data_IF_877184919187
#
_entry.id   IF_877184919187
#
_cell.length_a   1.000
_cell.length_b   1.000
_cell.length_c   1.000
_cell.angle_alpha   90.00
_cell.angle_beta   90.00
_cell.angle_gamma   90.00
#
_symmetry.space_group_name_H-M   'P 1'
#
loop_
_entity.id
_entity.type
_entity.pdbx_description
1 polymer ?
#
# COMPACT_ATOMS: atom_id res chain seq x y z
N UNK A 1 -22.67 0.79 31.77
CA UNK A 1 -22.27 1.50 30.94
C UNK A 1 -21.06 2.43 31.55
N UNK A 2 -20.39 1.39 31.74
CA UNK A 2 -18.87 1.48 32.34
C UNK A 2 -17.58 1.26 32.20
N UNK A 3 -17.70 0.34 30.98
CA UNK A 3 -16.80 -0.63 30.65
C UNK A 3 -16.03 0.43 29.90
N UNK A 4 -16.65 1.19 28.67
CA UNK A 4 -16.35 1.85 27.54
C UNK A 4 -15.62 3.12 27.30
N UNK A 5 -15.59 3.81 28.89
CA UNK A 5 -14.65 4.81 29.14
C UNK A 5 -12.97 4.87 29.16
N UNK A 6 -12.93 3.35 29.75
CA UNK A 6 -11.29 2.99 29.99
C UNK A 6 -10.39 2.81 28.84
N UNK A 7 -10.91 2.51 27.71
CA UNK A 7 -10.24 2.10 26.17
C UNK A 7 -9.70 3.79 25.91
N UNK A 8 -10.44 4.84 26.49
CA UNK A 8 -10.35 6.39 25.25
C UNK A 8 -8.91 6.82 26.40
N UNK A 9 -8.49 6.54 27.59
CA UNK A 9 -7.58 6.70 28.17
C UNK A 9 -5.85 6.69 27.50
N UNK A 10 -5.80 6.28 26.89
CA UNK A 10 -4.56 6.19 25.81
C UNK A 10 -4.86 6.19 24.43
N UNK A 11 -5.60 7.66 23.77
CA UNK A 11 -5.18 8.08 23.02
C UNK A 11 -4.10 8.23 22.30
N UNK A 12 -3.33 7.06 22.26
CA UNK A 12 -1.78 7.30 21.38
C UNK A 12 -1.93 8.16 20.23
N UNK A 13 -2.03 9.80 20.34
CA UNK A 13 -2.12 10.83 18.86
C UNK A 13 -1.13 10.31 18.35
N UNK A 14 -1.76 9.84 17.13
CA UNK A 14 -0.93 9.75 15.94
C UNK A 14 -0.98 11.19 15.45
N UNK A 15 -0.15 11.73 15.27
CA UNK A 15 -0.33 13.41 14.91
C UNK A 15 -0.73 13.59 13.28
N UNK A 16 -2.00 13.80 13.40
CA UNK A 16 -2.79 14.40 12.10
C UNK A 16 -2.57 15.08 11.19
N UNK A 17 -1.11 14.59 10.30
CA UNK A 17 -0.86 15.77 9.49
C UNK A 17 -1.30 16.24 8.29
N UNK A 18 -1.40 16.97 7.53
CA UNK A 18 -2.12 16.96 5.39
C UNK A 18 -1.34 16.22 4.82
N UNK A 19 -2.55 15.87 4.13
CA UNK A 19 -2.18 14.70 2.83
C UNK A 19 -0.85 16.00 1.52
N UNK A 20 0.23 16.57 2.36
CA UNK A 20 1.03 17.14 1.56
C UNK A 20 1.04 17.33 0.36
N UNK A 21 1.67 16.29 -0.53
CA UNK A 21 1.72 16.08 -1.47
C UNK A 21 0.31 16.44 -2.92
N UNK A 22 -0.44 15.28 -1.85
CA UNK A 22 -1.90 15.21 -2.51
C UNK A 22 -2.11 16.82 -2.90
N UNK A 23 -2.52 17.97 -1.63
CA UNK A 23 -2.53 19.23 -1.60
C UNK A 23 -2.02 20.16 -2.46
N UNK A 24 -0.64 20.08 -2.67
CA UNK A 24 -0.21 20.55 -3.61
C UNK A 24 -0.19 19.88 -5.23
N UNK A 25 -0.89 18.92 -5.61
CA UNK A 25 -0.62 18.24 -6.51
C UNK A 25 -2.30 18.55 -6.90
N UNK A 26 -3.20 19.00 -6.48
CA UNK A 26 -4.77 19.09 -6.51
C UNK A 26 -5.30 20.24 -6.19
N UNK A 27 -4.33 21.06 -5.46
CA UNK A 27 -4.33 23.27 -5.47
C UNK A 27 -5.17 23.11 -3.89
N UNK A 28 -5.99 22.21 -2.88
CA UNK A 28 -6.54 22.45 -2.15
C UNK A 28 -6.53 20.98 -0.72
N UNK A 29 -6.65 21.28 -0.05
CA UNK A 29 -7.39 20.35 1.48
C UNK A 29 -8.76 19.46 1.09
N UNK A 30 -9.39 20.67 0.61
CA UNK A 30 -11.01 20.24 0.44
C UNK A 30 -11.10 19.48 -1.14
N UNK A 31 -10.45 19.42 -1.77
CA UNK A 31 -10.30 18.78 -3.32
C UNK A 31 -10.93 17.13 -2.74
N UNK A 32 -12.25 16.58 -3.79
CA UNK A 32 -12.26 15.73 -3.60
C UNK A 32 -11.48 14.70 -3.27
N UNK A 33 -10.29 14.74 -3.70
CA UNK A 33 -9.35 13.14 -3.68
C UNK A 33 -9.07 13.65 -2.70
N UNK A 34 -8.43 14.94 -2.09
CA UNK A 34 -7.54 14.80 -0.95
C UNK A 34 -8.24 14.61 0.38
N UNK A 35 -9.25 14.71 0.07
CA UNK A 35 -10.86 14.55 0.99
C UNK A 35 -11.19 13.16 1.16
N UNK A 36 -10.95 12.50 0.51
CA UNK A 36 -11.59 11.06 0.22
C UNK A 36 -9.66 10.43 0.97
N UNK A 37 -8.62 11.08 0.83
CA UNK A 37 -7.86 10.02 1.04
C UNK A 37 -7.68 10.64 2.63
N UNK A 38 -8.14 11.60 3.59
CA UNK A 38 -8.01 11.80 4.39
C UNK A 38 -9.35 11.28 5.38
N UNK A 39 -10.38 10.91 4.54
CA UNK A 39 -11.16 10.06 5.33
C UNK A 39 -11.30 8.74 5.79
N UNK A 40 -10.68 8.37 4.35
CA UNK A 40 -9.90 6.70 4.35
C UNK A 40 -8.67 6.86 5.43
N UNK A 41 -8.06 7.44 6.15
CA UNK A 41 -6.98 7.82 6.48
C UNK A 41 -7.43 7.66 8.11
N UNK A 42 -8.51 8.78 8.14
CA UNK A 42 -8.87 9.01 9.64
C UNK A 42 -9.75 8.23 10.20
N UNK A 43 -10.89 7.66 9.08
CA UNK A 43 -12.39 7.47 9.79
C UNK A 43 -11.75 5.55 9.26
N UNK A 44 -10.78 4.70 8.58
CA UNK A 44 -10.66 3.33 8.72
C UNK A 44 -9.36 3.35 9.31
N UNK A 45 -8.25 4.00 8.35
CA UNK A 45 -6.95 3.43 9.51
C UNK A 45 -6.74 3.36 10.75
N UNK A 46 -6.96 4.75 11.00
CA UNK A 46 -6.64 5.29 12.37
C UNK A 46 -7.52 4.70 13.82
N UNK A 47 -8.57 4.04 13.22
CA UNK A 47 -9.93 3.09 14.21
C UNK A 47 -9.39 1.74 14.50
N UNK A 48 -7.99 1.75 13.72
CA UNK A 48 -7.74 0.21 13.79
C UNK A 48 -5.93 0.38 14.64
N UNK A 49 -5.88 -0.51 15.89
CA UNK A 49 -4.43 -0.68 16.13
C UNK A 49 -3.51 -0.44 15.08
N UNK A 50 -3.38 -1.75 14.57
CA UNK A 50 -2.77 -2.30 13.33
C UNK A 50 -2.30 -0.75 12.57
N UNK A 51 -3.68 -0.16 12.12
CA UNK A 51 -3.38 1.04 11.26
C UNK A 51 -3.03 2.17 12.05
N UNK A 52 -2.92 2.70 13.39
CA UNK A 52 -2.58 3.55 14.36
C UNK A 52 -1.02 3.55 14.09
N UNK A 53 -0.30 1.64 14.41
CA UNK A 53 0.68 1.71 14.43
C UNK A 53 1.34 1.96 13.06
N UNK A 54 0.92 1.57 11.94
CA UNK A 54 1.53 1.69 10.54
C UNK A 54 1.60 3.17 10.17
N UNK A 55 0.66 4.16 10.61
CA UNK A 55 0.65 5.00 10.34
C UNK A 55 1.39 6.40 10.88
N UNK A 56 2.12 5.50 11.83
CA UNK A 56 3.26 6.02 12.54
C UNK A 56 4.66 6.20 11.89
N UNK A 57 4.50 4.59 11.53
CA UNK A 57 6.05 4.78 10.84
C UNK A 57 6.00 5.30 9.30
N UNK A 58 4.61 5.28 8.51
CA UNK A 58 4.66 5.70 7.27
C UNK A 58 4.62 7.52 7.89
N UNK A 59 3.72 8.02 8.22
CA UNK A 59 4.29 9.45 8.70
C UNK A 59 5.29 10.20 9.08
N UNK A 60 6.49 8.90 9.75
CA UNK A 60 8.02 9.72 10.32
C UNK A 60 8.34 9.53 8.67
N UNK A 61 8.31 8.39 8.18
CA UNK A 61 8.80 8.44 6.61
C UNK A 61 8.02 9.79 5.92
N UNK A 62 6.94 9.72 5.43
CA UNK A 62 6.33 10.55 4.57
C UNK A 62 6.46 12.10 4.78
N UNK A 63 6.50 12.88 6.37
CA UNK A 63 6.85 14.05 6.76
C UNK A 63 8.32 14.21 6.20
N UNK A 64 9.38 13.37 6.79
CA UNK A 64 10.54 13.97 6.46
C UNK A 64 11.17 14.44 5.02
N UNK A 65 10.40 14.16 3.88
CA UNK A 65 10.47 14.88 2.53
C UNK A 65 9.62 15.12 2.14
N UNK A 66 8.35 14.84 1.98
CA UNK A 66 7.31 15.53 1.11
C UNK A 66 6.81 17.21 1.55
N UNK A 67 8.00 17.37 2.39
CA UNK A 67 7.32 18.99 2.20
C UNK A 67 8.38 20.09 1.52
N UNK A 68 9.37 19.36 0.98
CA UNK A 68 10.32 19.66 0.43
C UNK A 68 9.54 19.41 -1.14
N UNK A 69 9.04 18.29 -1.48
CA UNK A 69 8.33 17.85 -2.65
C UNK A 69 7.15 18.64 -2.98
N UNK A 70 6.86 18.58 -1.87
CA UNK A 70 4.70 19.71 -2.51
C UNK A 70 5.18 21.16 -2.49
N UNK A 71 6.56 21.98 -2.04
CA UNK A 71 6.86 22.94 -2.48
C UNK A 71 7.32 23.02 -3.97
N UNK A 72 8.28 22.39 -4.32
CA UNK A 72 8.04 22.37 -5.79
C UNK A 72 7.10 21.54 -6.94
N UNK A 73 6.05 20.91 -6.23
CA UNK A 73 4.72 20.77 -7.31
C UNK A 73 4.24 22.19 -6.97
N UNK A 74 3.80 22.85 -6.24
CA UNK A 74 3.16 24.00 -6.09
C UNK A 74 3.70 24.99 -7.18
N UNK A 75 5.07 25.03 -7.47
CA UNK A 75 5.40 25.99 -7.95
C UNK A 75 5.86 25.86 -9.40
N UNK A 76 5.30 24.59 -10.37
CA UNK A 76 5.89 23.71 -11.60
C UNK A 76 4.58 23.14 -11.84
N UNK A 77 3.87 23.63 -12.61
CA UNK A 77 2.89 23.39 -13.50
C UNK A 77 3.05 21.70 -14.14
N UNK A 78 4.08 21.91 -14.73
CA UNK A 78 4.03 20.45 -15.64
C UNK A 78 4.86 19.47 -14.47
N UNK A 79 5.71 19.77 -13.59
CA UNK A 79 5.48 18.49 -12.21
C UNK A 79 4.14 17.87 -11.49
N UNK A 80 3.23 19.06 -10.85
CA UNK A 80 2.11 18.89 -11.04
C UNK A 80 1.01 18.38 -11.96
N UNK A 81 1.34 18.51 -13.23
CA UNK A 81 0.81 16.81 -13.88
C UNK A 81 1.23 15.82 -13.73
N UNK A 82 2.65 15.92 -13.65
CA UNK A 82 3.29 14.26 -13.42
C UNK A 82 2.70 13.88 -12.22
N UNK A 83 2.46 14.58 -11.50
CA UNK A 83 1.18 13.66 -10.08
C UNK A 83 0.44 13.55 -10.00
N UNK A 84 -0.34 14.42 -10.72
CA UNK A 84 -1.90 13.72 -10.84
C UNK A 84 -1.95 12.19 -11.94
N UNK A 85 -1.07 12.37 -12.47
CA UNK A 85 -0.49 11.28 -13.46
C UNK A 85 -0.87 9.97 -12.77
N UNK A 86 0.55 10.21 -11.71
CA UNK A 86 0.54 9.34 -10.53
C UNK A 86 -0.23 9.25 -9.23
N UNK A 87 -0.79 10.04 -8.85
CA UNK A 87 -2.38 10.07 -7.86
C UNK A 87 -3.30 9.46 -8.31
N UNK A 88 -3.66 9.46 -9.41
CA UNK A 88 -5.11 9.55 -9.79
C UNK A 88 -4.81 7.59 -9.62
N UNK A 89 -3.92 6.75 -10.60
CA UNK A 89 -4.24 5.74 -10.47
C UNK A 89 -3.75 4.80 -8.69
N UNK A 90 -2.85 5.80 -7.71
CA UNK A 90 -2.81 5.45 -6.31
C UNK A 90 -3.86 5.84 -5.58
N UNK A 91 -5.21 6.77 -5.87
CA UNK A 91 -6.58 6.85 -5.46
C UNK A 91 -7.16 6.14 -5.59
N UNK A 92 -7.44 5.24 -7.08
CA UNK A 92 -8.31 3.89 -7.34
C UNK A 92 -8.18 2.92 -6.52
N UNK A 93 -6.86 2.80 -6.19
CA UNK A 93 -6.33 1.63 -5.42
C UNK A 93 -6.52 1.83 -4.31
N UNK A 94 -6.59 3.11 -3.63
CA UNK A 94 -7.20 3.00 -2.38
C UNK A 94 -9.00 3.36 -1.99
N UNK A 95 -9.26 3.47 -3.31
CA UNK A 95 -10.79 2.98 -3.39
C UNK A 95 -11.19 1.62 -3.24
N UNK A 96 -10.47 0.83 -3.62
CA UNK A 96 -11.08 -0.26 -3.99
C UNK A 96 -10.58 -0.81 -2.86
N UNK A 97 -9.48 -0.82 -1.61
CA UNK A 97 -8.86 -1.38 -0.81
C UNK A 97 -9.96 -0.60 0.69
N UNK A 98 -10.31 0.81 -0.06
CA UNK A 98 -11.51 1.42 1.21
C UNK A 98 -12.87 0.05 0.89
N UNK A 99 -13.12 -0.10 -0.32
CA UNK A 99 -14.38 -1.25 -1.04
C UNK A 99 -13.97 -2.52 -0.32
N UNK A 100 -12.42 -3.13 0.38
CA UNK A 100 -12.65 -4.16 0.83
C UNK A 100 -12.61 -3.72 2.50
N UNK A 101 -12.18 -2.98 3.24
CA UNK A 101 -12.40 -2.83 4.16
C UNK A 101 -13.51 -2.84 4.88
N UNK A 102 -14.54 -2.12 3.94
CA UNK A 102 -16.21 -2.41 3.84
C UNK A 102 -16.52 -3.50 4.18
N UNK A 103 -16.34 -4.62 3.29
CA UNK A 103 -17.02 -5.97 3.19
C UNK A 103 -16.23 -6.51 4.25
N UNK A 104 -15.47 -6.39 5.02
CA UNK A 104 -14.87 -7.15 6.70
C UNK A 104 -14.82 -5.84 7.64
N UNK A 105 -15.73 -5.20 7.47
CA UNK A 105 -16.10 -4.55 8.83
C UNK A 105 -16.60 -4.77 10.13
N UNK A 106 -17.07 -5.96 10.00
CA UNK A 106 -17.11 -6.43 11.38
C UNK A 106 -16.18 -6.83 12.19
N UNK A 107 -14.83 -7.44 11.40
CA UNK A 107 -13.67 -7.37 12.41
C UNK A 107 -12.50 -6.10 11.67
N UNK A 108 -12.57 -5.54 12.28
CA UNK A 108 -11.84 -3.51 11.68
C UNK A 108 -10.68 -4.13 11.80
N UNK A 109 -9.92 -5.08 12.75
CA UNK A 109 -8.32 -5.31 12.44
C UNK A 109 -8.18 -5.94 11.26
N UNK A 110 -9.22 -7.64 11.00
CA UNK A 110 -8.53 -7.74 10.10
C UNK A 110 -9.36 -7.28 8.46
N UNK A 111 -10.22 -6.04 8.90
CA UNK A 111 -10.92 -5.37 7.56
C UNK A 111 -9.50 -4.54 6.79
N UNK A 112 -8.73 -3.78 8.19
CA UNK A 112 -7.50 -2.96 8.09
C UNK A 112 -6.49 -3.81 7.02
N UNK A 113 -6.56 -4.97 7.78
CA UNK A 113 -4.93 -6.12 7.11
C UNK A 113 -5.01 -6.34 6.24
N UNK A 114 -6.55 -6.71 5.56
CA UNK A 114 -6.79 -7.08 4.22
C UNK A 114 -7.34 -5.62 3.18
N UNK A 115 -7.54 -4.76 3.35
CA UNK A 115 -7.36 -3.04 2.88
C UNK A 115 -5.67 -3.05 2.98
N UNK A 116 -4.84 -2.82 3.52
CA UNK A 116 -3.83 -2.69 3.60
C UNK A 116 -3.61 -4.15 2.60
N UNK A 117 -3.12 -5.37 2.08
CA UNK A 117 -2.54 -6.64 1.77
C UNK A 117 -3.07 -5.72 0.02
N UNK A 118 -4.79 -5.66 0.12
CA UNK A 118 -4.92 -5.35 -1.50
C UNK A 118 -4.35 -3.95 -2.09
N UNK A 119 -4.25 -3.00 -1.20
CA UNK A 119 -3.70 -2.01 -1.72
C UNK A 119 -1.78 -2.03 -2.12
N UNK A 120 -1.17 -2.87 -1.10
CA UNK A 120 -0.08 -3.09 -1.17
C UNK A 120 0.32 -4.25 -2.37
N UNK A 121 -0.41 -5.04 -2.52
CA UNK A 121 -0.54 -5.86 -4.16
C UNK A 121 -0.59 -4.47 -5.11
N UNK A 122 -1.72 -4.12 -5.56
CA UNK A 122 -2.40 -3.18 -6.49
C UNK A 122 -0.64 -2.23 -6.70
N UNK A 123 -0.62 -1.81 -5.62
CA UNK A 123 0.82 -0.49 -5.75
C UNK A 123 2.14 -1.07 -6.50
N UNK A 124 2.53 -2.17 -6.23
CA UNK A 124 3.36 -2.70 -6.29
C UNK A 124 3.44 -3.54 -7.92
N UNK A 125 1.96 -4.08 -8.23
CA UNK A 125 2.00 -4.33 -9.29
C UNK A 125 2.02 -3.44 -10.79
N UNK A 126 0.98 -2.57 -10.32
CA UNK A 126 0.98 -0.91 -10.76
C UNK A 126 2.19 -0.26 -11.28
N UNK A 127 2.82 -0.20 -10.04
CA UNK A 127 4.04 0.73 -10.22
C UNK A 127 5.77 0.36 -10.44
N UNK A 128 5.12 -0.65 -9.75
CA UNK A 128 6.91 -1.60 -10.06
C UNK A 128 6.92 -2.89 -10.81
N UNK A 129 5.71 -3.53 -10.63
CA UNK A 129 5.28 -4.86 -11.52
C UNK A 129 5.46 -4.57 -13.43
N UNK A 130 5.06 -3.11 -13.83
CA UNK A 130 4.62 -2.62 -14.96
C UNK A 130 6.49 -2.69 -15.87
N UNK A 131 7.51 -1.67 -14.79
CA UNK A 131 8.67 -1.46 -14.98
C UNK A 131 9.54 -2.42 -15.30
N UNK A 132 9.18 -3.30 -14.08
CA UNK A 132 10.27 -4.91 -13.49
C UNK A 132 9.62 -5.39 -14.74
N UNK A 133 8.61 -6.13 -15.38
CA UNK A 133 8.63 -6.46 -16.75
C UNK A 133 9.40 -6.70 -17.73
N UNK A 134 10.12 -5.19 -18.13
CA UNK A 134 10.65 -4.82 -19.10
C UNK A 134 12.14 -5.56 -18.92
N UNK A 135 12.61 -5.84 -17.18
CA UNK A 135 13.81 -6.30 -17.14
C UNK A 135 13.81 -7.75 -17.34
N UNK A 136 14.99 -8.16 -18.53
CA UNK A 136 15.16 -10.03 -18.47
C UNK A 136 15.06 -10.80 -16.91
N UNK A 137 16.08 -10.35 -15.94
CA UNK A 137 16.41 -10.56 -14.85
C UNK A 137 15.01 -11.40 -14.04
N UNK A 138 14.06 -10.27 -14.24
CA UNK A 138 12.78 -10.65 -13.15
C UNK A 138 11.94 -11.79 -13.67
N UNK A 139 11.61 -11.77 -15.34
CA UNK A 139 11.20 -12.57 -16.39
C UNK A 139 11.81 -13.56 -15.71
N UNK A 140 12.78 -14.38 -15.53
CA UNK A 140 13.55 -15.53 -15.38
C UNK A 140 12.95 -16.15 -13.80
N UNK A 141 12.86 -15.39 -12.59
CA UNK A 141 12.33 -16.31 -11.64
C UNK A 141 11.65 -17.27 -11.53
N UNK A 142 12.56 -18.08 -11.01
CA UNK A 142 12.23 -19.65 -10.73
C UNK A 142 10.82 -19.40 -10.04
N UNK A 143 10.00 -20.66 -10.23
CA UNK A 143 9.06 -20.74 -9.25
C UNK A 143 9.30 -21.10 -7.86
N UNK A 144 10.19 -21.97 -7.74
CA UNK A 144 10.68 -22.31 -6.44
C UNK A 144 11.05 -20.79 -5.47
N UNK A 145 11.34 -19.97 -5.99
CA UNK A 145 11.62 -18.75 -5.57
C UNK A 145 10.59 -18.13 -4.81
N UNK A 146 9.28 -18.05 -5.96
CA UNK A 146 8.04 -17.41 -5.78
C UNK A 146 7.65 -18.02 -4.77
N UNK A 147 7.25 -19.44 -4.61
CA UNK A 147 7.13 -20.34 -3.33
C UNK A 147 7.34 -19.79 -1.95
N UNK A 148 9.03 -19.36 -2.35
CA UNK A 148 9.85 -19.37 -1.04
C UNK A 148 8.94 -17.68 -0.38
N UNK A 149 8.65 -16.71 -1.50
CA UNK A 149 8.50 -15.53 -1.14
C UNK A 149 6.58 -15.59 -0.02
N UNK A 150 5.82 -16.69 -0.81
CA UNK A 150 4.71 -17.00 -0.40
C UNK A 150 4.51 -17.58 1.09
N UNK A 151 5.42 -18.49 1.26
CA UNK A 151 5.39 -18.73 2.82
C UNK A 151 6.23 -17.59 3.50
N UNK A 152 6.90 -16.89 2.91
CA UNK A 152 7.82 -16.04 3.73
C UNK A 152 6.30 -14.77 4.58
N UNK A 153 5.26 -14.58 3.35
CA UNK A 153 4.49 -13.60 3.57
C UNK A 153 3.23 -14.12 4.42
N UNK A 154 2.99 -15.56 4.14
CA UNK A 154 2.36 -16.47 5.35
C UNK A 154 2.95 -16.33 6.89
N UNK A 155 4.58 -16.51 6.69
CA UNK A 155 4.74 -16.60 8.11
C UNK A 155 5.16 -15.20 8.53
N UNK A 156 4.72 -13.95 8.30
CA UNK A 156 4.53 -12.96 8.74
C UNK A 156 3.21 -12.78 9.51
N UNK A 157 2.33 -13.50 8.94
CA UNK A 157 0.75 -13.41 9.84
C UNK A 157 1.60 -13.86 11.44
N UNK A 158 1.90 -14.64 11.82
CA UNK A 158 2.29 -15.00 12.84
C UNK A 158 2.73 -13.64 13.96
N UNK A 159 3.94 -13.16 13.63
CA UNK A 159 4.14 -11.97 14.73
C UNK A 159 2.85 -10.52 14.86
N UNK A 160 1.62 -10.50 13.32
CA UNK A 160 1.17 -9.65 13.77
C UNK A 160 0.04 -9.98 14.47
N UNK A 161 -0.52 -11.04 14.55
CA UNK A 161 -1.09 -11.78 15.69
C UNK A 161 -1.00 -11.89 16.94
N UNK A 162 0.24 -12.13 17.19
CA UNK A 162 0.90 -11.80 18.39
C UNK A 162 1.25 -10.20 18.75
N UNK A 163 1.60 -9.50 17.67
CA UNK A 163 1.26 -8.35 18.34
C UNK A 163 0.20 -7.89 18.67
N UNK A 164 -0.93 -8.16 17.99
CA UNK A 164 -2.80 -8.08 18.54
C UNK A 164 -2.77 -8.53 19.74
N UNK A 165 -2.62 -9.65 19.97
CA UNK A 165 -3.12 -10.21 21.07
C UNK A 165 -2.49 -9.36 22.11
N UNK A 166 -1.20 -9.48 22.29
CA UNK A 166 0.40 -8.61 23.46
C UNK A 166 -0.36 -7.20 23.41
N UNK A 167 -1.12 -6.78 22.35
CA UNK A 167 -1.08 -4.90 22.07
C UNK A 167 0.08 -4.40 21.77
N UNK A 168 1.58 -5.37 21.53
CA UNK A 168 2.98 -4.59 21.09
C UNK A 168 3.24 -4.00 19.85
N UNK A 169 2.83 -2.47 20.31
CA UNK A 169 3.35 -1.20 19.32
C UNK A 169 4.91 -1.51 18.53
N UNK A 170 5.37 -1.65 18.70
CA UNK A 170 6.43 -2.04 18.24
C UNK A 170 6.89 -3.47 17.60
N UNK A 171 5.87 -4.61 17.88
CA UNK A 171 6.11 -5.38 16.95
C UNK A 171 5.06 -5.45 15.86
N UNK A 172 3.98 -4.31 16.65
CA UNK A 172 2.83 -4.00 15.05
C UNK A 172 3.62 -3.48 14.19
N UNK A 173 4.28 -2.58 14.68
CA UNK A 173 4.91 -1.30 13.49
C UNK A 173 5.86 -1.98 12.94
N UNK A 174 6.72 -2.99 13.12
CA UNK A 174 7.83 -3.77 12.73
C UNK A 174 7.09 -4.75 11.51
N UNK A 175 6.52 -5.32 11.74
CA UNK A 175 5.52 -7.02 11.52
C UNK A 175 4.74 -5.89 10.38
N UNK A 176 4.03 -4.98 10.57
CA UNK A 176 2.98 -4.41 9.64
C UNK A 176 4.06 -3.61 8.14
N UNK A 177 4.84 -2.78 8.23
CA UNK A 177 5.66 -2.34 7.63
C UNK A 177 6.47 -2.78 6.91
N UNK A 178 6.67 -4.30 7.06
CA UNK A 178 7.86 -5.49 6.48
C UNK A 178 6.81 -6.26 5.90
N UNK A 179 5.59 -6.65 6.57
CA UNK A 179 4.49 -6.86 5.83
C UNK A 179 4.24 -6.07 4.62
N UNK A 180 3.83 -5.25 4.30
CA UNK A 180 3.73 -4.07 3.56
C UNK A 180 4.63 -4.46 1.94
N UNK A 181 6.06 -3.75 2.76
CA UNK A 181 7.29 -3.92 1.79
C UNK A 181 7.16 -5.07 0.87
N UNK A 182 7.15 -6.08 1.57
CA UNK A 182 7.78 -7.59 1.38
C UNK A 182 6.25 -7.77 0.19
N UNK A 183 4.88 -7.75 0.51
CA UNK A 183 3.84 -7.67 -0.50
C UNK A 183 4.11 -7.08 -1.50
N UNK A 184 4.66 -5.57 -1.43
CA UNK A 184 4.79 -4.77 -2.56
C UNK A 184 5.49 -5.39 -3.50
N UNK A 185 6.90 -5.90 -3.37
CA UNK A 185 7.79 -6.94 -3.64
C UNK A 185 7.71 -8.26 -4.89
N UNK A 186 6.69 -9.07 -3.81
CA UNK A 186 6.28 -9.78 -4.33
C UNK A 186 4.99 -9.60 -5.54
N UNK A 187 4.26 -8.99 -5.10
CA UNK A 187 3.04 -8.28 -6.09
C UNK A 187 3.60 -8.00 -7.49
N UNK A 188 5.10 -7.22 -7.03
CA UNK A 188 5.40 -6.60 -8.47
C UNK A 188 6.67 -7.65 -9.34
N UNK A 189 6.98 -8.29 -8.58
CA UNK A 189 7.61 -9.73 -9.09
C UNK A 189 6.66 -10.47 -9.67
N UNK A 190 5.34 -11.35 -9.34
CA UNK A 190 4.27 -11.84 -9.76
C UNK A 190 3.99 -11.23 -11.19
N UNK A 191 3.89 -10.27 -11.16
CA UNK A 191 2.89 -9.06 -12.45
C UNK A 191 4.43 -9.48 -13.58
N UNK A 192 5.51 -8.90 -13.37
CA UNK A 192 6.60 -8.78 -14.15
C UNK A 192 7.00 -10.36 -15.20
N UNK A 193 6.25 -11.61 -14.00
CA UNK A 193 6.63 -13.39 -14.73
C UNK A 193 5.06 -13.40 -15.15
N UNK A 194 4.00 -12.69 -15.02
CA UNK A 194 2.42 -13.33 -15.60
C UNK A 194 2.49 -12.53 -17.18
N UNK A 195 2.49 -11.46 -17.25
CA UNK A 195 3.11 -10.65 -18.50
C UNK A 195 3.41 -10.70 -19.18
N UNK A 196 4.62 -11.69 -18.97
CA UNK A 196 5.37 -11.88 -19.94
C UNK A 196 5.66 -13.37 -21.01
N UNK A 197 5.01 -14.31 -20.07
CA UNK A 197 4.33 -15.89 -20.02
C UNK A 197 3.59 -15.89 -21.59
N UNK A 198 2.53 -14.87 -21.86
CA UNK A 198 1.64 -15.51 -23.30
C UNK A 198 2.75 -14.71 -24.05
N UNK A 199 3.09 -13.99 -23.89
CA UNK A 199 3.74 -12.94 -25.45
C UNK A 199 5.22 -14.05 -25.85
N UNK A 200 5.67 -14.37 -24.79
CA UNK A 200 6.85 -15.87 -25.54
C UNK A 200 6.24 -16.85 -25.80
N UNK A 201 5.44 -17.32 -25.84
CA UNK A 201 4.25 -18.50 -26.39
C UNK A 201 3.99 -18.10 -27.88
N UNK A 202 3.30 -17.13 -27.37
CA UNK A 202 2.58 -16.02 -28.75
C UNK A 202 3.85 -16.25 -29.94
N UNK A 203 5.48 -15.60 -29.45
CA UNK A 203 6.22 -15.29 -30.42
C UNK A 203 6.69 -16.68 -30.91
N UNK A 204 6.78 -18.08 -29.59
CA UNK A 204 7.33 -19.88 -30.35
C UNK A 204 6.07 -20.12 -31.43
N UNK A 205 5.41 -19.43 -31.30
CA UNK A 205 3.58 -20.18 -32.04
C UNK A 205 3.87 -19.40 -33.46
N UNK A 206 4.28 -18.21 -33.21
CA UNK A 206 4.56 -17.31 -34.85
C UNK A 206 5.96 -18.21 -35.54
N UNK A 207 6.95 -18.03 -35.14
CA UNK A 207 8.26 -18.84 -35.61
C UNK A 207 8.17 -20.15 -36.05
N UNK A 208 6.99 -20.96 -34.80
CA UNK A 208 6.61 -22.08 -35.56
C UNK A 208 5.95 -22.50 -36.74
N UNK A 209 4.85 -21.50 -37.14
CA UNK A 209 4.45 -21.39 -38.15
C UNK A 209 4.82 -20.79 -39.54
N UNK A 210 6.34 -20.05 -39.16
CA UNK A 210 7.07 -19.92 -40.17
C UNK A 210 8.16 -20.20 -40.76
N UNK A 211 8.66 -21.51 -40.36
CA UNK A 211 9.18 -22.42 -40.70
C UNK A 211 8.50 -23.89 -41.13
#
# INVERSE_FOLDING_TARGET
QTSTKIYDMVEYPVKKGGCLIATATFGSELSPEVNFLRSFRDREVLSTFAGRCFMEVFNHFYYSWSPNVAYFIRKNAIVKAAFKILLYPLIMILHLSSFTYHCFSQFPEAAIFTAGYVASSLIGSVYLGLPLSQIRRFRRMKHRILKAWIYLLLLLLIPIILAETTHSIQLMKAATATFILLNIGFSSALTGTLITKPASILTQTIKKHRN
#
